data_IF_006364645826
#
_entry.id   IF_006364645826
#
_cell.length_a   1.000
_cell.length_b   1.000
_cell.length_c   1.000
_cell.angle_alpha   90.00
_cell.angle_beta   90.00
_cell.angle_gamma   90.00
#
_symmetry.space_group_name_H-M   'P 1'
#
loop_
_entity.id
_entity.type
_entity.pdbx_description
1 polymer ?
#
# COMPACT_ATOMS: atom_id res chain seq x y z
N UNK A 1 -4.92 12.47 -11.53
CA UNK A 1 -5.24 12.05 -10.16
C UNK A 1 -5.32 10.10 -10.20
N UNK A 2 -5.29 9.41 -9.39
CA UNK A 2 -5.39 8.09 -9.00
C UNK A 2 -6.25 7.98 -7.82
N UNK A 3 -7.05 6.89 -8.27
CA UNK A 3 -8.33 6.85 -7.21
C UNK A 3 -7.97 5.45 -6.64
N UNK A 4 -7.48 6.00 -4.77
CA UNK A 4 -7.29 4.05 -4.23
C UNK A 4 -9.30 3.57 -3.68
N UNK A 5 -8.74 2.52 -4.31
CA UNK A 5 -10.41 1.32 -3.92
C UNK A 5 -9.83 0.62 -3.20
N UNK A 6 -10.91 0.96 -2.09
CA UNK A 6 -10.32 0.53 -0.55
C UNK A 6 -11.84 -0.83 -0.60
N UNK A 7 -11.17 -2.20 -0.59
CA UNK A 7 -12.38 -3.13 -0.18
C UNK A 7 -12.78 -3.53 1.40
N UNK A 8 -13.62 -4.60 1.49
CA UNK A 8 -13.83 -4.38 3.00
C UNK A 8 -12.58 -5.11 3.37
N UNK A 9 -12.38 -6.17 2.64
CA UNK A 9 -11.28 -7.12 3.13
C UNK A 9 -10.01 -6.62 3.24
N UNK A 10 -9.87 -5.50 2.50
CA UNK A 10 -8.13 -4.75 2.95
C UNK A 10 -8.72 -3.57 4.24
N UNK A 11 -9.74 -3.39 4.14
CA UNK A 11 -9.95 -2.22 4.96
C UNK A 11 -9.83 -2.88 6.79
N UNK A 12 -9.94 -4.10 6.64
CA UNK A 12 -10.10 -5.38 8.11
C UNK A 12 -8.42 -5.20 8.12
N UNK A 13 -7.90 -5.38 7.21
CA UNK A 13 -6.26 -6.19 7.36
C UNK A 13 -5.72 -4.69 7.60
N UNK A 14 -5.63 -3.57 7.34
CA UNK A 14 -5.18 -2.00 7.45
C UNK A 14 -5.45 -1.64 8.83
N UNK A 15 -7.08 -2.02 9.21
CA UNK A 15 -7.34 -1.87 10.82
C UNK A 15 -6.24 -2.39 11.83
N UNK A 16 -6.47 -4.02 11.67
CA UNK A 16 -5.47 -4.86 12.53
C UNK A 16 -4.42 -4.56 12.50
N UNK A 17 -3.79 -3.91 11.16
CA UNK A 17 -2.11 -3.39 11.17
C UNK A 17 -2.06 -2.37 11.67
N UNK A 18 -2.88 -1.27 11.84
CA UNK A 18 -2.45 -0.14 12.57
C UNK A 18 -2.98 -0.35 14.06
N UNK A 19 -3.85 -0.85 14.47
CA UNK A 19 -3.26 -1.32 15.76
C UNK A 19 -2.83 -2.04 16.30
N UNK A 20 -1.69 -2.41 16.17
CA UNK A 20 -0.83 -3.30 15.77
C UNK A 20 0.62 -2.19 16.32
N UNK A 21 0.35 -1.49 15.20
CA UNK A 21 1.34 0.11 14.57
C UNK A 21 0.84 1.61 14.94
N UNK A 22 0.08 1.51 16.37
CA UNK A 22 -0.17 2.95 16.17
C UNK A 22 0.40 3.95 15.66
N UNK A 23 1.80 3.91 16.15
CA UNK A 23 3.03 5.22 15.52
C UNK A 23 2.73 5.28 14.29
N UNK A 24 2.48 4.13 13.40
CA UNK A 24 2.72 3.81 11.81
C UNK A 24 1.59 5.02 11.25
N UNK A 25 0.50 5.08 12.08
CA UNK A 25 -0.86 5.67 11.09
C UNK A 25 -0.35 7.10 10.55
N UNK A 26 0.52 7.95 10.84
CA UNK A 26 0.43 9.28 10.40
C UNK A 26 1.75 8.71 8.95
N UNK A 27 2.57 7.75 9.09
CA UNK A 27 3.36 8.14 8.05
C UNK A 27 2.29 7.25 6.93
N UNK A 28 0.98 6.14 7.17
CA UNK A 28 -0.06 5.68 6.52
C UNK A 28 -0.56 5.96 5.82
N UNK A 29 -1.11 7.51 6.36
CA UNK A 29 -2.27 8.08 5.47
C UNK A 29 -1.29 8.77 5.04
N UNK A 30 0.06 9.41 5.07
CA UNK A 30 1.36 9.70 3.63
C UNK A 30 1.01 9.13 2.50
N UNK A 31 1.66 7.92 3.16
CA UNK A 31 1.94 6.80 1.81
C UNK A 31 0.28 7.20 0.91
N UNK A 32 -0.58 6.94 1.76
CA UNK A 32 -1.85 6.91 0.71
C UNK A 32 -2.20 8.18 0.09
N UNK A 33 -2.15 9.39 0.56
CA UNK A 33 -2.42 10.57 -0.26
C UNK A 33 -1.03 10.65 -1.21
N UNK A 34 -0.11 10.42 -0.97
CA UNK A 34 1.17 10.65 -1.96
C UNK A 34 0.96 9.40 -2.94
N UNK A 35 0.36 8.13 -2.77
CA UNK A 35 -0.47 7.32 -4.34
C UNK A 35 -1.54 7.68 -4.89
N UNK A 36 -2.09 8.81 -4.40
CA UNK A 36 -3.08 9.21 -5.39
C UNK A 36 -2.26 10.46 -6.23
N UNK A 37 -1.65 11.11 -5.53
CA UNK A 37 -0.91 11.86 -6.35
C UNK A 37 -0.21 11.55 -7.36
N UNK A 38 0.80 10.57 -6.95
CA UNK A 38 1.38 10.41 -7.91
C UNK A 38 2.30 8.83 -7.55
N UNK A 39 1.68 7.98 -7.80
CA UNK A 39 2.24 6.53 -7.37
C UNK A 39 3.69 5.89 -7.51
N UNK A 40 4.29 6.67 -8.68
CA UNK A 40 5.79 6.69 -8.83
C UNK A 40 6.76 7.91 -8.28
N UNK A 41 6.22 8.20 -6.91
CA UNK A 41 7.06 9.07 -6.17
C UNK A 41 8.40 8.28 -5.58
N UNK A 42 9.15 8.82 -5.80
CA UNK A 42 10.45 7.99 -5.47
C UNK A 42 10.22 7.20 -4.04
N UNK A 43 9.40 8.54 -3.19
CA UNK A 43 9.46 7.78 -1.58
C UNK A 43 8.84 6.66 -1.32
N UNK A 44 8.06 6.25 -2.74
CA UNK A 44 7.08 5.41 -2.62
C UNK A 44 7.88 3.95 -2.86
N UNK A 45 8.86 3.93 -3.33
CA UNK A 45 9.26 2.58 -3.61
C UNK A 45 8.80 1.46 -4.80
N UNK A 46 7.82 2.13 -5.48
CA UNK A 46 7.51 1.18 -5.83
C UNK A 46 7.59 0.38 -6.62
N UNK A 47 7.53 -1.13 -6.23
CA UNK A 47 8.25 -2.31 -6.61
C UNK A 47 7.30 -3.24 -7.60
N UNK A 48 7.53 -3.94 -8.78
CA UNK A 48 6.22 -4.87 -9.13
C UNK A 48 7.01 -6.65 -8.61
N UNK A 49 6.09 -7.07 -8.27
CA UNK A 49 6.34 -8.42 -7.90
C UNK A 49 4.85 -9.39 -8.59
N UNK A 50 5.57 -10.35 -8.83
CA UNK A 50 4.31 -10.93 -9.65
C UNK A 50 3.61 -10.36 -10.46
N UNK A 51 2.25 -10.39 -10.44
CA UNK A 51 0.81 -9.42 -11.12
C UNK A 51 1.01 -8.44 -10.06
N UNK A 52 1.43 -8.01 -9.25
CA UNK A 52 0.91 -6.67 -8.21
C UNK A 52 2.41 -5.79 -8.13
N UNK A 53 2.15 -4.74 -7.14
CA UNK A 53 2.73 -3.87 -7.14
C UNK A 53 2.92 -3.71 -6.08
N UNK A 54 4.17 -3.09 -4.96
CA UNK A 54 4.12 -2.83 -3.72
C UNK A 54 4.60 -1.27 -3.27
N UNK A 55 4.64 -0.87 -2.45
CA UNK A 55 4.72 0.48 -2.27
C UNK A 55 5.13 0.29 -0.94
N UNK A 56 6.21 1.34 -0.28
CA UNK A 56 6.71 1.72 1.12
C UNK A 56 5.63 2.42 1.99
N UNK A 57 5.83 2.28 3.01
CA UNK A 57 5.53 2.59 3.86
C UNK A 57 6.66 3.04 5.25
N UNK A 58 7.77 2.84 5.45
CA UNK A 58 8.65 2.83 5.93
C UNK A 58 9.66 1.25 5.20
N UNK A 59 11.26 2.00 5.91
CA UNK A 59 12.10 0.76 5.58
C UNK A 59 11.21 -1.45 6.09
N UNK A 60 10.60 -0.84 6.96
CA UNK A 60 10.25 -2.64 7.65
C UNK A 60 8.65 -2.72 6.78
N UNK A 61 7.85 -2.10 6.40
CA UNK A 61 6.56 -2.65 6.35
C UNK A 61 5.82 -1.85 4.66
N UNK A 62 5.45 -2.15 4.11
CA UNK A 62 4.74 -2.17 2.56
C UNK A 62 3.20 -2.46 2.87
N UNK A 63 2.89 -1.96 1.27
CA UNK A 63 1.32 -2.14 0.98
C UNK A 63 1.38 -2.86 -0.23
N UNK A 64 0.77 -4.13 -0.59
CA UNK A 64 0.78 -4.56 -1.56
C UNK A 64 -0.48 -3.78 -2.79
N UNK A 65 -0.66 -3.88 -3.96
CA UNK A 65 -1.77 -2.81 -4.20
C UNK A 65 -1.57 -3.94 -5.56
N UNK A 66 -2.81 -4.11 -6.22
CA UNK A 66 -3.51 -4.12 -7.62
C UNK A 66 -2.97 -2.80 -8.62
N UNK A 67 -2.54 -2.31 -9.33
CA UNK A 67 -2.27 -1.31 -9.66
C UNK A 67 -2.83 -0.91 -11.40
N UNK A 68 -3.95 -0.43 -11.53
CA UNK A 68 -4.52 -0.96 -12.60
C UNK A 68 -4.27 0.55 -13.67
N UNK A 69 -2.96 0.12 -13.95
CA UNK A 69 -2.33 2.05 -14.61
C UNK A 69 -3.42 2.38 -15.34
N UNK A 70 -4.13 1.64 -16.74
CA UNK A 70 -5.09 2.30 -18.17
C UNK A 70 -6.51 3.10 -17.09
N UNK A 71 -6.67 2.08 -16.37
CA UNK A 71 -7.77 3.03 -15.28
C UNK A 71 -7.15 4.23 -14.29
N UNK A 72 -6.22 4.46 -13.92
CA UNK A 72 -5.81 5.30 -12.95
C UNK A 72 -6.38 4.71 -11.21
N UNK A 73 -6.62 3.20 -11.28
CA UNK A 73 -7.04 2.70 -9.91
C UNK A 73 -5.91 2.21 -9.34
N UNK A 74 -6.12 2.28 -8.27
CA UNK A 74 -4.81 1.76 -7.03
C UNK A 74 -5.89 0.95 -6.31
N UNK A 75 -5.62 -0.49 -6.03
CA UNK A 75 -6.66 -1.62 -4.92
C UNK A 75 -5.78 -2.07 -4.22
N UNK A 76 -5.53 -1.42 -2.63
CA UNK A 76 -4.90 -2.27 -1.89
C UNK A 76 -5.52 -3.39 -1.51
N UNK A 77 -4.21 -4.48 -1.34
CA UNK A 77 -4.92 -6.03 -1.12
C UNK A 77 -4.42 -6.34 -0.19
N UNK A 78 -2.95 -5.66 0.96
CA UNK A 78 -2.86 -6.06 1.81
C UNK A 78 -1.71 -5.19 2.29
N UNK A 79 -1.32 -5.28 3.93
CA UNK A 79 -0.10 -4.26 4.37
C UNK A 79 0.96 -5.05 5.51
N UNK A 80 1.77 -4.78 5.37
CA UNK A 80 2.90 -5.65 6.36
C UNK A 80 4.31 -5.94 5.82
N UNK A 81 5.25 -6.94 6.81
CA UNK A 81 6.55 -6.49 6.49
C UNK A 81 6.87 -7.14 5.25
N UNK A 82 8.35 -7.35 4.96
CA UNK A 82 8.22 -7.67 3.69
C UNK A 82 8.06 -9.40 3.52
N UNK A 83 8.12 -10.13 4.78
CA UNK A 83 7.65 -11.41 4.50
C UNK A 83 6.19 -11.82 4.19
N UNK A 84 5.47 -10.55 4.78
CA UNK A 84 3.95 -10.95 4.65
C UNK A 84 3.79 -10.32 3.01
N UNK A 85 4.37 -9.71 2.78
CA UNK A 85 3.69 -9.34 1.29
C UNK A 85 4.53 -10.04 0.13
N UNK A 86 6.04 -10.63 0.56
CA UNK A 86 6.41 -11.41 -0.43
C UNK A 86 6.95 -13.02 0.16
N UNK A 87 6.92 -12.75 1.33
CA UNK A 87 7.02 -14.22 1.65
C UNK A 87 6.34 -15.76 1.42
N UNK A 88 5.93 -15.54 0.12
CA UNK A 88 5.11 -16.88 -0.47
C UNK A 88 5.97 -17.55 -1.65
#
# INVERSE_FOLDING_TARGET
>A
MYKIIFTASYEERARKFLKKHPDLKNQYEKTLKLMELNPYHPSLRLHKFSELFSVSINMQYRISIDFQIEDDKIIPIDVGNHKQIYGK
#
